data_IF_487693335195
#
_entry.id   IF_487693335195
#
_cell.length_a   1.000
_cell.length_b   1.000
_cell.length_c   1.000
_cell.angle_alpha   90.00
_cell.angle_beta   90.00
_cell.angle_gamma   90.00
#
_symmetry.space_group_name_H-M   'P 1'
#
loop_
_entity.id
_entity.type
_entity.pdbx_description
1 polymer ?
#
# COMPACT_ATOMS: atom_id res chain seq x y z
N UNK A 1 27.31 -26.97 1.58
CA UNK A 1 25.99 -26.34 1.89
C UNK A 1 26.24 -24.76 1.64
N UNK A 2 26.00 -23.75 0.12
CA UNK A 2 26.47 -22.61 0.25
C UNK A 2 25.49 -22.17 1.13
N UNK A 3 26.15 -21.07 1.93
CA UNK A 3 25.56 -20.30 3.08
C UNK A 3 24.79 -19.16 2.21
N UNK A 4 23.18 -19.43 1.98
CA UNK A 4 22.46 -18.61 1.37
C UNK A 4 22.19 -17.11 2.44
N UNK A 5 23.37 -16.10 2.06
CA UNK A 5 23.05 -15.30 2.49
C UNK A 5 21.24 -14.24 2.73
N UNK A 6 21.05 -13.79 4.07
CA UNK A 6 19.12 -13.67 4.02
C UNK A 6 19.22 -12.40 2.62
N UNK A 7 18.32 -12.52 1.88
CA UNK A 7 18.27 -11.71 0.87
C UNK A 7 17.62 -10.30 1.57
N UNK A 8 17.47 -10.14 2.83
CA UNK A 8 16.77 -9.39 3.59
C UNK A 8 17.93 -8.55 4.22
N UNK A 9 18.70 -8.70 4.29
CA UNK A 9 20.21 -8.23 4.71
C UNK A 9 20.76 -7.49 3.44
N UNK A 10 20.33 -8.43 2.48
CA UNK A 10 21.05 -7.13 0.88
C UNK A 10 20.17 -6.23 0.74
N UNK A 11 18.95 -6.77 0.90
CA UNK A 11 17.25 -5.06 0.15
C UNK A 11 17.63 -4.31 1.38
N UNK A 12 18.56 -4.44 2.56
CA UNK A 12 18.44 -3.80 3.94
C UNK A 12 19.67 -2.93 3.21
N UNK A 13 20.75 -3.16 3.32
CA UNK A 13 21.95 -3.01 2.99
C UNK A 13 21.87 -2.12 1.38
N UNK A 14 21.84 -2.58 0.35
CA UNK A 14 21.64 -1.88 -0.58
C UNK A 14 20.25 -0.84 -0.08
N UNK A 15 19.67 -0.90 0.12
CA UNK A 15 18.52 0.16 0.31
C UNK A 15 18.96 1.44 1.19
N UNK A 16 19.89 0.98 1.96
CA UNK A 16 20.72 2.10 3.38
C UNK A 16 21.97 2.95 2.28
N UNK A 17 22.78 2.08 1.73
CA UNK A 17 23.46 2.18 0.79
C UNK A 17 23.12 3.74 -0.12
N UNK A 18 22.20 3.18 -0.95
CA UNK A 18 21.27 4.07 -1.80
C UNK A 18 20.54 5.54 -1.33
N UNK A 19 20.05 5.08 0.03
CA UNK A 19 19.44 6.65 0.71
C UNK A 19 21.02 7.14 1.35
N UNK A 20 22.01 6.34 1.53
CA UNK A 20 22.52 7.66 1.98
C UNK A 20 23.62 8.34 0.88
N UNK A 21 23.69 7.68 -0.14
CA UNK A 21 24.16 8.32 -1.35
C UNK A 21 23.68 9.27 -1.72
N UNK A 22 22.27 9.25 -1.45
CA UNK A 22 21.09 10.15 -2.65
C UNK A 22 21.48 11.53 -1.51
N UNK A 23 20.96 10.65 -0.29
CA UNK A 23 21.03 12.24 1.01
C UNK A 23 22.35 13.22 1.00
N UNK A 24 23.57 12.19 0.43
CA UNK A 24 25.28 12.75 0.72
C UNK A 24 25.05 14.03 -0.75
N UNK A 25 24.50 13.31 -1.92
CA UNK A 25 24.43 13.91 -3.46
C UNK A 25 23.49 15.05 -2.80
N UNK A 26 22.32 15.03 -2.28
CA UNK A 26 21.56 16.09 -1.89
C UNK A 26 21.90 17.42 -0.90
N UNK A 27 22.68 16.73 0.10
CA UNK A 27 23.46 17.87 0.62
C UNK A 27 24.37 18.68 0.03
N UNK A 28 25.22 18.04 -0.71
CA UNK A 28 25.87 18.86 -1.71
C UNK A 28 25.48 19.73 -2.32
N UNK A 29 23.99 19.37 -3.07
CA UNK A 29 23.43 20.05 -4.08
C UNK A 29 22.75 20.77 -3.59
N UNK A 30 22.58 21.05 -1.89
CA UNK A 30 21.93 22.28 -1.42
C UNK A 30 23.15 23.63 -1.20
N UNK A 31 24.54 22.65 -1.20
CA UNK A 31 25.31 23.90 -0.67
C UNK A 31 26.08 24.66 -1.64
N UNK A 32 25.62 23.77 -3.06
CA UNK A 32 26.67 24.35 -4.10
C UNK A 32 25.65 24.73 -5.75
N UNK A 33 24.01 24.28 -5.78
CA UNK A 33 23.30 24.48 -7.09
C UNK A 33 22.34 26.04 -6.57
N UNK A 34 22.77 26.15 -5.74
CA UNK A 34 21.67 27.17 -5.37
C UNK A 34 22.58 28.68 -5.31
N UNK A 35 22.00 29.90 -5.99
CA UNK A 35 23.01 30.92 -5.74
C UNK A 35 22.78 31.94 -4.51
N UNK A 36 23.21 32.92 -3.40
CA UNK A 36 23.01 33.80 -2.81
C UNK A 36 21.68 33.70 -1.91
N UNK A 37 21.09 34.74 -0.88
CA UNK A 37 20.04 34.65 -0.33
C UNK A 37 18.93 34.41 -0.92
N UNK A 38 18.70 34.09 -2.28
CA UNK A 38 17.73 34.29 -3.24
C UNK A 38 17.42 32.81 -3.44
N UNK A 39 18.31 31.90 -3.38
CA UNK A 39 18.41 30.67 -3.34
C UNK A 39 18.25 30.50 -4.76
N UNK A 40 18.15 31.03 -6.05
CA UNK A 40 17.88 30.59 -7.34
C UNK A 40 19.06 29.64 -8.00
N UNK A 41 18.08 28.08 -8.83
CA UNK A 41 18.83 27.43 -9.31
C UNK A 41 19.88 27.85 -10.18
N UNK A 42 21.21 27.09 -10.15
CA UNK A 42 21.89 27.33 -11.37
C UNK A 42 21.68 26.38 -12.42
N UNK A 43 21.18 27.10 -13.68
CA UNK A 43 21.04 26.22 -14.59
C UNK A 43 22.35 25.33 -15.16
N UNK A 44 22.46 23.64 -15.29
CA UNK A 44 23.60 22.77 -15.37
C UNK A 44 24.42 22.39 -13.85
N UNK A 45 23.83 22.86 -13.01
CA UNK A 45 24.38 22.64 -11.77
C UNK A 45 24.88 20.90 -11.80
N UNK A 46 26.34 20.94 -12.08
CA UNK A 46 26.36 19.15 -11.55
C UNK A 46 26.29 19.10 -10.78
N UNK A 47 25.92 19.54 -9.70
CA UNK A 47 25.72 18.45 -8.59
C UNK A 47 23.40 17.89 -8.49
N UNK A 48 22.91 18.83 -9.12
CA UNK A 48 21.65 18.94 -10.04
C UNK A 48 21.91 17.25 -10.87
N UNK A 49 22.33 17.15 -11.68
CA UNK A 49 23.07 16.18 -12.86
C UNK A 49 23.08 14.77 -12.13
N UNK A 50 23.91 15.02 -11.05
CA UNK A 50 24.59 14.21 -10.12
C UNK A 50 23.57 13.18 -9.43
N UNK A 51 22.49 14.45 -8.45
CA UNK A 51 21.40 13.73 -8.35
C UNK A 51 20.46 13.03 -8.82
N UNK A 52 19.75 13.57 -9.90
CA UNK A 52 18.95 12.55 -11.34
C UNK A 52 19.88 10.94 -11.31
N UNK A 53 21.05 11.75 -11.61
CA UNK A 53 21.68 10.05 -12.04
C UNK A 53 21.54 8.71 -10.83
N UNK A 54 22.19 9.44 -9.92
CA UNK A 54 22.05 8.61 -8.42
C UNK A 54 20.54 7.88 -8.31
N UNK A 55 19.35 8.93 -8.37
CA UNK A 55 17.80 8.51 -8.25
C UNK A 55 17.70 7.57 -9.06
N UNK A 56 18.27 7.50 -10.91
CA UNK A 56 17.91 6.57 -11.68
C UNK A 56 18.84 5.39 -11.36
N UNK A 57 20.18 5.55 -11.11
CA UNK A 57 20.64 4.38 -10.16
C UNK A 57 20.39 3.73 -9.53
N UNK A 58 19.48 4.20 -8.06
CA UNK A 58 18.71 3.71 -7.31
C UNK A 58 17.58 2.76 -7.61
N UNK A 59 16.70 3.18 -8.70
CA UNK A 59 15.37 3.06 -9.37
C UNK A 59 16.41 1.44 -10.09
N UNK A 60 17.28 1.58 -10.49
CA UNK A 60 18.13 0.36 -11.57
C UNK A 60 17.97 -0.43 -10.80
N UNK A 61 18.92 -0.78 -9.77
CA UNK A 61 19.71 -1.28 -8.94
C UNK A 61 18.45 -2.16 -8.15
N UNK A 62 17.58 -1.12 -7.49
CA UNK A 62 15.91 -1.99 -6.50
C UNK A 62 15.56 -2.72 -7.68
N UNK A 63 15.35 -2.06 -9.15
CA UNK A 63 14.52 -2.80 -9.77
C UNK A 63 14.85 -4.56 -9.96
N UNK A 64 16.24 -4.54 -10.19
CA UNK A 64 16.80 -5.52 -10.50
C UNK A 64 17.13 -6.71 -9.38
N UNK A 65 17.15 -5.75 -8.18
CA UNK A 65 17.04 -6.62 -6.72
C UNK A 65 15.28 -7.15 -7.05
N UNK A 66 14.50 -6.20 -7.16
CA UNK A 66 13.38 -6.84 -7.26
C UNK A 66 12.88 -8.09 -8.22
N UNK A 67 13.41 -7.93 -9.45
CA UNK A 67 13.50 -9.21 -10.65
C UNK A 67 13.88 -10.25 -10.55
N UNK A 68 15.36 -10.25 -9.29
CA UNK A 68 15.70 -11.25 -8.76
C UNK A 68 15.07 -11.66 -7.36
N UNK A 69 14.70 -11.13 -7.16
CA UNK A 69 13.94 -11.81 -5.54
C UNK A 69 13.71 -13.45 -6.15
N UNK A 70 13.49 -13.85 -5.18
CA UNK A 70 12.88 -15.67 -5.78
C UNK A 70 11.63 -15.30 -4.82
N UNK A 71 11.07 -16.43 -6.05
CA UNK A 71 9.43 -16.06 -5.42
C UNK A 71 9.14 -17.52 -4.76
N UNK A 72 8.73 -18.26 -4.03
CA UNK A 72 8.51 -19.56 -3.81
C UNK A 72 7.20 -19.35 -4.31
N UNK A 73 6.45 -20.36 -5.46
CA UNK A 73 5.15 -21.19 -5.64
C UNK A 73 4.78 -21.94 -5.06
N UNK A 74 3.85 -22.04 -4.11
CA UNK A 74 3.10 -23.11 -3.81
C UNK A 74 2.27 -23.99 -4.85
N UNK A 75 2.22 -25.15 -4.22
CA UNK A 75 1.57 -26.41 -5.38
C UNK A 75 0.15 -25.66 -5.68
N UNK A 76 -0.59 -25.68 -7.01
CA UNK A 76 -1.88 -24.97 -7.68
C UNK A 76 -3.03 -26.03 -6.72
N UNK A 77 -3.21 -27.17 -5.95
CA UNK A 77 -3.86 -27.73 -5.34
C UNK A 77 -4.49 -26.63 -4.06
N UNK A 78 -3.21 -26.28 -3.31
CA UNK A 78 -3.61 -25.05 -2.18
C UNK A 78 -3.74 -23.41 -2.34
N UNK A 79 -4.31 -24.02 -3.76
CA UNK A 79 -4.62 -22.34 -4.60
C UNK A 79 -6.11 -21.76 -3.88
N UNK A 80 -6.97 -22.51 -3.35
CA UNK A 80 -8.53 -22.01 -3.39
C UNK A 80 -8.15 -21.01 -1.77
N UNK A 81 -7.82 -20.33 -1.28
CA UNK A 81 -7.19 -19.14 -0.77
C UNK A 81 -5.92 -18.71 -0.75
N UNK A 82 -4.98 -18.18 -1.62
CA UNK A 82 -3.90 -17.07 -1.51
C UNK A 82 -3.86 -16.07 -0.92
N UNK A 83 -4.12 -16.05 0.84
CA UNK A 83 -4.16 -14.90 1.24
C UNK A 83 -2.95 -14.21 1.11
N UNK A 84 -1.95 -13.35 0.15
CA UNK A 84 -1.47 -12.80 0.16
C UNK A 84 -1.09 -12.22 1.27
N UNK A 85 -1.86 -11.54 2.62
CA UNK A 85 -1.99 -11.28 3.76
C UNK A 85 -0.91 -12.12 4.73
N UNK A 86 -0.69 -13.12 4.14
CA UNK A 86 0.30 -14.14 5.18
C UNK A 86 1.64 -13.51 4.82
N UNK A 87 1.90 -12.71 4.07
CA UNK A 87 3.87 -12.44 3.86
C UNK A 87 3.68 -11.53 4.52
N UNK A 88 2.76 -10.84 5.68
CA UNK A 88 3.11 -10.15 6.00
C UNK A 88 3.73 -10.49 8.15
N UNK A 89 2.79 -11.76 7.80
CA UNK A 89 2.86 -12.74 9.20
C UNK A 89 3.84 -12.97 10.13
N UNK A 90 4.05 -12.08 10.81
CA UNK A 90 5.70 -12.38 11.61
C UNK A 90 5.49 -12.47 13.11
N UNK A 91 5.38 -14.20 13.21
CA UNK A 91 5.03 -14.87 14.39
C UNK A 91 6.02 -14.73 15.42
N UNK A 92 5.85 -13.45 15.93
CA UNK A 92 7.07 -13.22 17.47
C UNK A 92 8.06 -12.34 16.85
N UNK A 93 8.12 -11.72 15.67
CA UNK A 93 9.06 -11.28 14.91
C UNK A 93 9.30 -9.28 15.80
N UNK A 94 10.11 -9.59 17.10
CA UNK A 94 10.08 -8.24 17.33
C UNK A 94 10.58 -6.67 16.68
N UNK A 95 11.42 -7.12 15.53
CA UNK A 95 12.10 -5.76 15.09
C UNK A 95 11.20 -5.16 14.09
N UNK A 96 10.35 -6.03 13.26
CA UNK A 96 8.83 -5.70 12.61
C UNK A 96 8.16 -4.71 13.33
N UNK A 97 7.94 -5.39 14.40
CA UNK A 97 6.40 -5.05 15.86
C UNK A 97 7.23 -3.60 15.65
N UNK A 98 8.76 -3.52 16.26
CA UNK A 98 9.32 -1.87 16.74
C UNK A 98 9.20 -1.21 15.74
N UNK A 99 9.70 -1.35 14.58
CA UNK A 99 9.97 -0.47 13.29
C UNK A 99 8.27 0.28 12.94
N UNK A 100 7.33 -0.72 13.27
CA UNK A 100 6.03 -0.60 12.87
C UNK A 100 5.28 0.43 13.89
N UNK A 101 5.41 0.16 15.40
CA UNK A 101 5.23 1.15 16.79
C UNK A 101 6.12 2.10 16.14
N UNK A 102 7.45 2.33 15.98
CA UNK A 102 8.36 3.48 16.03
C UNK A 102 7.72 3.99 14.52
N UNK A 103 7.49 3.68 13.48
CA UNK A 103 6.81 4.84 12.76
C UNK A 103 5.21 5.13 12.81
N UNK A 104 4.48 4.36 13.36
CA UNK A 104 3.01 4.31 14.15
C UNK A 104 3.19 6.02 15.09
N UNK A 105 4.17 6.03 15.58
CA UNK A 105 4.19 7.08 16.95
C UNK A 105 4.81 8.04 16.60
N UNK A 106 5.90 7.98 15.51
CA UNK A 106 6.31 9.34 14.50
C UNK A 106 5.28 9.89 13.70
N UNK A 107 4.40 8.62 13.27
CA UNK A 107 2.82 9.86 12.32
C UNK A 107 1.95 10.53 13.30
N UNK A 108 1.30 9.76 14.31
CA UNK A 108 1.31 10.44 16.09
C UNK A 108 1.82 11.66 16.50
N UNK A 109 3.51 11.66 16.24
CA UNK A 109 4.55 12.86 16.80
C UNK A 109 3.95 14.31 15.76
N UNK A 110 3.84 14.04 14.51
CA UNK A 110 3.35 15.30 13.21
C UNK A 110 2.05 15.20 13.76
N UNK A 111 1.21 15.00 14.11
CA UNK A 111 -0.22 14.98 14.70
C UNK A 111 0.30 16.72 15.13
N UNK A 112 0.65 17.14 16.44
CA UNK A 112 0.60 18.01 17.04
C UNK A 112 1.29 19.33 16.32
N UNK A 113 2.21 18.78 15.56
CA UNK A 113 3.26 20.12 14.80
C UNK A 113 2.45 20.69 13.79
N UNK A 114 1.46 19.93 12.59
CA UNK A 114 0.98 19.67 11.58
C UNK A 114 -0.41 20.82 11.99
N UNK A 115 -1.05 20.12 13.13
CA UNK A 115 -2.20 20.83 13.66
C UNK A 115 -2.02 21.94 14.09
N UNK A 116 -0.65 22.37 14.80
CA UNK A 116 -0.26 23.61 15.27
C UNK A 116 0.53 24.74 14.49
N UNK A 117 0.76 24.63 12.88
CA UNK A 117 1.32 25.16 11.95
C UNK A 117 0.14 25.60 11.28
N UNK A 118 -1.62 24.40 11.16
CA UNK A 118 -2.51 24.76 10.71
C UNK A 118 -3.23 25.42 11.51
N UNK A 119 -2.98 25.72 12.85
CA UNK A 119 -3.52 26.48 13.35
C UNK A 119 -3.42 28.18 13.74
N UNK A 120 -2.15 28.28 13.36
CA UNK A 120 -1.28 29.20 13.06
C UNK A 120 -1.70 30.16 11.98
N UNK A 121 -1.57 29.47 11.15
CA UNK A 121 -1.77 29.87 9.29
C UNK A 121 -3.56 30.76 9.58
N UNK A 122 -4.16 29.45 10.08
CA UNK A 122 -5.64 29.74 10.48
C UNK A 122 -5.88 31.04 11.30
N UNK A 123 -5.32 31.42 12.25
CA UNK A 123 -4.91 32.25 12.33
C UNK A 123 -4.81 33.67 12.30
N UNK A 124 -3.71 33.76 11.06
CA UNK A 124 -3.50 34.81 10.70
C UNK A 124 -3.97 34.75 9.20
N UNK A 125 -4.87 34.04 8.43
CA UNK A 125 -5.97 33.97 7.45
C UNK A 125 -6.83 35.35 8.14
N UNK A 126 -7.38 34.51 9.34
CA UNK A 126 -9.02 35.34 9.66
C UNK A 126 -8.39 36.93 10.28
N UNK A 127 -7.17 37.11 10.55
CA UNK A 127 -6.58 38.59 10.50
C UNK A 127 -6.65 39.31 9.31
N UNK A 128 -6.48 38.71 8.14
CA UNK A 128 -6.05 39.17 6.95
C UNK A 128 -7.34 39.31 6.39
N UNK A 129 -8.44 38.51 6.69
CA UNK A 129 -9.91 38.19 6.11
C UNK A 129 -10.32 39.59 6.87
N UNK A 130 -10.21 39.93 8.34
CA UNK A 130 -10.78 41.08 8.71
C UNK A 130 -10.15 42.05 8.01
N UNK A 131 -9.27 42.29 7.88
CA UNK A 131 -8.38 43.51 7.23
C UNK A 131 -8.49 43.90 5.77
N UNK A 132 -9.11 43.22 5.17
CA UNK A 132 -9.30 42.84 3.79
C UNK A 132 -8.09 42.80 2.87
N UNK A 133 -7.32 42.39 3.33
CA UNK A 133 -6.06 42.38 2.79
C UNK A 133 -5.60 40.74 1.99
N UNK A 134 -6.46 40.11 2.37
CA UNK A 134 -6.25 38.64 1.57
C UNK A 134 -6.34 38.40 0.36
N UNK A 135 -5.10 38.53 -0.26
CA UNK A 135 -4.74 38.00 -1.49
C UNK A 135 -4.34 36.48 -2.42
N UNK A 136 -5.59 35.62 -1.79
CA UNK A 136 -5.18 34.11 -1.53
C UNK A 136 -3.67 33.87 -1.47
N UNK A 137 -3.98 32.58 -0.91
CA UNK A 137 -2.66 31.84 0.05
C UNK A 137 -3.20 30.56 0.96
N UNK A 138 -2.46 30.21 1.36
CA UNK A 138 -2.57 28.87 2.55
C UNK A 138 -3.64 29.57 3.72
N UNK A 139 -4.93 29.24 4.02
CA UNK A 139 -5.50 29.09 4.86
C UNK A 139 -5.32 28.38 6.33
N UNK A 140 -4.35 27.35 5.94
CA UNK A 140 -3.84 26.36 7.10
C UNK A 140 -4.68 25.21 7.08
N UNK A 141 -6.10 25.44 6.73
CA UNK A 141 -7.08 23.75 6.56
C UNK A 141 -6.28 22.93 6.45
N UNK A 142 -5.63 22.59 5.35
CA UNK A 142 -5.26 21.59 4.53
C UNK A 142 -3.98 20.85 5.86
N UNK A 143 -3.17 21.49 6.22
CA UNK A 143 -2.63 21.14 7.32
C UNK A 143 -2.99 20.51 8.45
N UNK A 144 -4.09 20.97 8.95
CA UNK A 144 -5.14 20.19 9.83
C UNK A 144 -5.79 19.12 9.48
N UNK A 145 -5.99 19.16 8.29
CA UNK A 145 -6.89 17.61 7.42
C UNK A 145 -5.50 16.68 7.51
N UNK A 146 -4.21 16.83 7.26
CA UNK A 146 -3.13 16.60 7.41
C UNK A 146 -2.86 15.50 8.43
N UNK A 147 -3.09 16.37 9.24
CA UNK A 147 -2.78 16.19 10.82
C UNK A 147 -4.15 15.02 11.24
N UNK A 148 -5.54 15.31 10.93
CA UNK A 148 -6.52 14.47 11.02
C UNK A 148 -6.04 13.28 10.11
N UNK A 149 -5.54 13.04 9.50
CA UNK A 149 -4.98 11.47 8.47
C UNK A 149 -3.92 11.26 8.95
N UNK A 150 -3.22 11.58 9.34
CA UNK A 150 -1.86 11.46 10.02
C UNK A 150 -2.45 10.66 11.20
N UNK A 151 -3.10 11.34 12.33
CA UNK A 151 -3.65 10.20 13.61
C UNK A 151 -4.74 8.72 13.11
N UNK A 152 -5.37 8.95 11.51
CA UNK A 152 -5.69 7.40 11.03
C UNK A 152 -4.59 6.90 10.89
N UNK A 153 -3.73 7.30 9.94
CA UNK A 153 -2.22 6.68 9.75
C UNK A 153 -1.99 6.00 10.87
N UNK A 154 -1.72 6.68 12.11
CA UNK A 154 -1.21 5.95 13.57
C UNK A 154 -2.16 4.80 14.00
N UNK A 155 -3.41 4.73 13.65
CA UNK A 155 -4.16 3.82 13.65
C UNK A 155 -4.18 2.39 12.81
N UNK A 156 -3.87 2.97 11.16
CA UNK A 156 -3.72 1.74 10.41
C UNK A 156 -2.54 1.40 10.77
N UNK A 157 -1.30 1.72 11.00
CA UNK A 157 -0.21 1.23 11.10
C UNK A 157 0.14 0.45 12.47
N UNK A 158 -0.30 0.54 13.04
CA UNK A 158 -0.66 -0.11 15.13
C UNK A 158 -0.96 -1.27 14.60
N UNK A 159 -2.28 -1.46 14.20
CA UNK A 159 -2.99 -2.51 13.16
C UNK A 159 -2.21 -3.38 12.54
N UNK A 160 -1.52 -2.71 11.54
CA UNK A 160 -0.39 -3.61 10.47
C UNK A 160 0.35 -3.98 11.65
N UNK A 161 1.06 -3.57 12.05
CA UNK A 161 2.10 -4.57 13.39
C UNK A 161 1.48 -5.17 13.77
N UNK A 162 -0.05 -4.75 14.94
CA UNK A 162 -0.64 -5.69 15.44
C UNK A 162 -0.64 -7.23 15.29
N UNK A 163 -1.55 -7.03 14.06
CA UNK A 163 -1.86 -8.23 12.97
C UNK A 163 -1.01 -9.37 11.82
N UNK A 164 0.70 -8.48 12.42
CA UNK A 164 1.69 -8.94 11.94
C UNK A 164 2.61 -9.72 12.86
N UNK A 165 1.99 -9.15 14.34
CA UNK A 165 3.07 -9.96 15.32
C UNK A 165 1.64 -11.01 15.83
N UNK A 166 0.61 -11.06 15.48
CA UNK A 166 -0.39 -12.27 16.22
C UNK A 166 -0.94 -12.74 15.29
N UNK A 167 -0.56 -13.85 14.00
CA UNK A 167 -1.10 -14.40 13.17
C UNK A 167 -2.11 -15.39 13.47
N UNK A 168 -3.42 -15.40 13.60
CA UNK A 168 -4.70 -16.43 13.81
C UNK A 168 -6.11 -15.51 14.59
N UNK A 169 -6.02 -14.33 14.96
CA UNK A 169 -7.07 -13.83 14.73
C UNK A 169 -7.35 -12.52 14.22
N UNK A 170 -7.73 -13.31 12.70
CA UNK A 170 -8.10 -12.38 11.91
C UNK A 170 -9.35 -11.28 11.81
N UNK A 171 -9.11 -10.31 12.11
CA UNK A 171 -10.14 -8.86 12.67
C UNK A 171 -10.03 -8.45 10.66
N UNK A 172 -11.37 -8.06 10.54
CA UNK A 172 -12.04 -7.33 9.27
C UNK A 172 -10.25 -6.08 8.43
N UNK A 173 -9.29 -6.38 8.49
CA UNK A 173 -8.23 -5.71 8.54
C UNK A 173 -7.89 -5.33 7.06
N UNK A 174 -8.66 -5.56 5.99
CA UNK A 174 -8.23 -4.73 4.36
C UNK A 174 -8.55 -3.46 4.89
N UNK A 175 -9.57 -2.82 5.54
CA UNK A 175 -9.81 -1.19 5.99
C UNK A 175 -8.94 -1.07 6.60
N UNK A 176 -8.56 -1.18 7.43
CA UNK A 176 -7.02 -0.39 8.07
C UNK A 176 -5.77 -0.46 7.86
N UNK A 177 -5.66 -1.18 7.03
CA UNK A 177 -4.58 -1.59 5.69
C UNK A 177 -4.17 -0.21 5.01
N UNK A 178 -5.63 0.19 4.27
CA UNK A 178 -5.37 1.29 3.80
C UNK A 178 -5.68 2.97 4.10
N UNK A 179 -5.70 3.31 5.12
CA UNK A 179 -5.79 4.19 6.49
C UNK A 179 -4.47 4.89 6.19
N UNK A 180 -2.99 4.40 6.14
CA UNK A 180 -1.65 5.22 6.00
C UNK A 180 -1.94 6.05 4.35
N UNK A 181 -2.32 4.98 3.50
CA UNK A 181 -2.39 5.41 2.04
C UNK A 181 -3.11 6.62 1.68
N UNK A 182 -4.87 6.94 2.94
CA UNK A 182 -5.54 8.31 2.75
C UNK A 182 -4.92 9.21 3.20
N UNK A 183 -4.01 8.91 4.25
CA UNK A 183 -3.26 10.18 4.76
C UNK A 183 -1.90 10.49 3.87
N UNK A 184 -1.52 9.50 2.90
CA UNK A 184 -0.47 9.96 2.17
C UNK A 184 -1.55 10.83 1.39
N UNK A 185 -3.00 10.87 0.99
CA UNK A 185 -3.44 11.62 -0.10
C UNK A 185 -3.57 13.25 0.43
N UNK A 186 -3.71 13.12 1.68
CA UNK A 186 -4.44 14.60 2.44
C UNK A 186 -2.83 15.35 2.37
N UNK A 187 -1.53 14.28 2.81
CA UNK A 187 -0.64 15.13 2.75
C UNK A 187 0.28 15.36 0.93
N UNK A 188 -0.57 14.19 -0.09
CA UNK A 188 -0.13 15.22 -1.40
C UNK A 188 -0.63 16.50 -1.64
N UNK A 189 -1.88 16.40 -1.06
CA UNK A 189 -2.58 17.52 -1.19
C UNK A 189 -2.34 18.53 -0.95
N UNK A 190 -1.79 19.06 0.34
CA UNK A 190 -1.13 20.01 1.74
C UNK A 190 0.19 19.94 0.85
N UNK A 191 1.29 19.48 0.14
CA UNK A 191 2.34 19.40 -0.69
C UNK A 191 2.10 20.20 -1.86
N UNK A 192 1.35 19.95 -2.51
CA UNK A 192 1.51 20.23 -3.94
C UNK A 192 0.26 21.61 -3.96
N UNK A 193 0.07 22.36 -3.45
CA UNK A 193 -0.71 22.73 -3.16
C UNK A 193 0.29 24.05 -2.37
N UNK A 194 1.13 24.25 -1.88
CA UNK A 194 2.31 24.77 -1.07
C UNK A 194 3.44 24.68 -2.09
N UNK A 195 3.63 23.72 -3.12
CA UNK A 195 4.41 23.19 -4.31
C UNK A 195 4.29 24.61 -5.62
N UNK A 196 2.83 24.31 -6.14
CA UNK A 196 2.22 25.01 -6.67
C UNK A 196 2.16 27.04 -6.32
N UNK A 197 2.43 27.24 -5.35
CA UNK A 197 3.60 28.95 -5.29
C UNK A 197 4.62 28.74 -6.01
N UNK A 198 5.78 28.03 -5.37
CA UNK A 198 7.12 27.88 -5.56
C UNK A 198 7.59 27.60 -7.14
N UNK A 199 8.32 28.74 -7.74
CA UNK A 199 8.89 28.14 -9.05
C UNK A 199 10.13 27.59 -9.25
N UNK A 200 10.99 27.57 -7.90
CA UNK A 200 11.94 26.43 -7.69
C UNK A 200 11.87 24.94 -7.91
N UNK A 201 11.85 23.82 -8.81
CA UNK A 201 11.42 22.82 -8.85
C UNK A 201 12.27 21.48 -7.84
N UNK A 202 13.18 21.85 -7.26
CA UNK A 202 14.34 20.93 -6.98
C UNK A 202 14.38 21.50 -5.24
N UNK A 203 12.94 22.14 -4.90
CA UNK A 203 12.49 22.66 -3.34
C UNK A 203 11.84 21.40 -3.09
N UNK A 204 10.73 21.40 -3.94
CA UNK A 204 9.63 20.40 -3.62
C UNK A 204 9.53 18.69 -4.19
N UNK A 205 10.35 18.73 -5.70
CA UNK A 205 9.97 17.48 -6.10
C UNK A 205 10.64 16.23 -5.31
N UNK A 206 12.01 16.04 -4.24
CA UNK A 206 12.24 15.24 -3.69
C UNK A 206 11.08 15.04 -2.74
N UNK A 207 10.79 15.67 -2.18
CA UNK A 207 9.20 15.70 -1.25
C UNK A 207 8.22 15.35 -1.95
N UNK A 208 8.02 15.51 -3.02
CA UNK A 208 6.96 15.15 -3.60
C UNK A 208 6.75 13.15 -4.32
N UNK A 209 8.26 13.41 -4.80
CA UNK A 209 8.51 11.89 -5.03
C UNK A 209 8.36 11.26 -3.99
N UNK A 210 8.91 11.53 -2.48
CA UNK A 210 8.90 10.60 -1.33
C UNK A 210 7.30 10.32 -0.94
N UNK A 211 6.25 11.36 -1.20
CA UNK A 211 4.39 10.98 -0.20
C UNK A 211 4.24 10.17 -1.73
N UNK A 212 4.42 10.31 -2.89
CA UNK A 212 3.83 9.71 -3.97
C UNK A 212 4.52 7.86 -3.97
N UNK A 213 5.94 7.99 -3.86
CA UNK A 213 6.62 6.67 -3.00
C UNK A 213 5.93 5.73 -2.17
N UNK A 214 5.69 6.45 -1.26
CA UNK A 214 5.54 5.98 0.39
C UNK A 214 3.71 5.95 0.32
N UNK A 215 2.91 6.62 -0.24
CA UNK A 215 1.59 6.23 -0.91
C UNK A 215 1.41 5.41 -1.68
N UNK A 216 2.20 4.94 -3.04
CA UNK A 216 1.99 3.58 -4.04
C UNK A 216 2.57 2.32 -2.90
N UNK A 217 3.69 2.54 -2.11
CA UNK A 217 4.01 1.09 -1.28
C UNK A 217 2.80 0.74 -0.24
N UNK A 218 1.79 1.68 0.44
CA UNK A 218 1.20 1.77 1.53
C UNK A 218 -0.56 1.26 0.55
N UNK A 219 -0.79 1.51 -0.62
CA UNK A 219 -1.44 0.61 -1.55
C UNK A 219 -1.14 -0.34 -1.94
N UNK A 220 -0.03 -0.41 -2.35
CA UNK A 220 0.01 -2.11 -2.68
C UNK A 220 0.43 -3.01 -1.33
N UNK A 221 0.45 -2.75 -0.16
CA UNK A 221 0.71 -3.29 1.01
C UNK A 221 -0.82 -3.34 1.66
N UNK A 222 -1.78 -2.46 1.12
CA UNK A 222 -3.59 -2.81 1.42
C UNK A 222 -4.22 -3.69 0.39
N UNK A 223 -3.86 -3.65 -0.88
CA UNK A 223 -3.90 -4.42 -1.87
C UNK A 223 -3.37 -6.41 -1.97
N UNK A 224 -2.42 -5.89 -0.92
CA UNK A 224 -2.04 -7.73 -0.58
C UNK A 224 -2.82 -7.97 0.38
N UNK A 225 -4.24 -7.48 1.17
CA UNK A 225 -4.82 -7.75 2.11
C UNK A 225 -5.91 -8.01 1.32
N UNK A 226 -6.51 -7.57 0.27
CA UNK A 226 -7.10 -7.76 -0.62
C UNK A 226 -7.24 -9.29 -1.80
N UNK A 227 -5.54 -9.68 -1.64
CA UNK A 227 -5.68 -10.64 -2.72
C UNK A 227 -5.32 -10.14 -3.87
N UNK A 228 -5.01 -9.09 -4.23
CA UNK A 228 -4.69 -7.88 -5.28
C UNK A 228 -2.91 -7.96 -5.18
N UNK A 229 -2.43 -9.06 -5.02
CA UNK A 229 -0.49 -8.49 -4.47
C UNK A 229 0.51 -8.83 -5.54
N UNK A 230 1.32 -7.62 -5.42
CA UNK A 230 2.29 -7.25 -6.26
C UNK A 230 3.82 -7.55 -5.60
N UNK A 231 4.18 -8.72 -5.11
CA UNK A 231 4.77 -8.61 -3.66
C UNK A 231 6.59 -7.76 -4.75
N UNK A 232 6.70 -7.77 -5.69
CA UNK A 232 7.77 -7.43 -6.19
C UNK A 232 8.23 -5.84 -5.98
N UNK A 233 6.91 -5.46 -6.43
CA UNK A 233 6.61 -3.80 -7.23
C UNK A 233 6.60 -3.25 -5.54
N UNK A 234 5.81 -3.98 -4.56
CA UNK A 234 5.70 -3.60 -2.99
C UNK A 234 7.39 -3.69 -2.71
N UNK A 235 8.13 -4.75 -2.88
CA UNK A 235 9.77 -4.35 -2.24
C UNK A 235 10.52 -3.14 -3.46
N UNK A 236 9.94 -2.91 -4.20
CA UNK A 236 10.57 -1.94 -4.98
C UNK A 236 10.45 -0.93 -4.42
N UNK A 237 8.53 -0.12 -4.30
CA UNK A 237 8.22 0.66 -3.72
C UNK A 237 8.48 1.32 -2.18
N UNK A 238 9.16 0.12 -1.63
CA UNK A 238 9.54 0.25 -0.39
C UNK A 238 11.18 0.85 0.07
N UNK A 239 11.94 0.00 -0.98
CA UNK A 239 13.09 0.65 -1.30
C UNK A 239 13.36 2.16 -1.83
N UNK A 240 12.77 2.49 -2.51
CA UNK A 240 12.51 3.57 -3.20
C UNK A 240 11.86 4.88 -2.34
N UNK A 241 10.83 4.37 -1.11
CA UNK A 241 10.30 5.12 -0.13
C UNK A 241 11.07 5.38 0.72
N UNK A 242 12.24 4.51 1.41
CA UNK A 242 13.25 4.63 1.89
C UNK A 242 13.84 6.06 1.42
N UNK A 243 14.34 5.40 0.59
CA UNK A 243 15.49 6.54 -0.52
C UNK A 243 14.90 8.09 -0.88
N UNK A 244 13.73 8.26 -1.32
CA UNK A 244 13.09 9.42 -1.52
C UNK A 244 12.78 9.96 -0.04
N UNK A 245 12.37 9.49 0.88
CA UNK A 245 12.41 9.91 2.32
C UNK A 245 13.52 10.55 3.02
N UNK A 246 14.31 9.81 2.87
CA UNK A 246 15.94 10.48 3.17
C UNK A 246 16.55 11.48 2.78
N UNK A 247 16.32 11.52 0.96
CA UNK A 247 16.37 12.41 0.12
C UNK A 247 15.90 13.84 0.74
N UNK A 248 14.08 14.07 0.87
CA UNK A 248 13.54 14.95 1.05
C UNK A 248 14.13 15.29 2.75
N UNK A 249 14.17 14.58 3.56
CA UNK A 249 15.03 14.90 4.95
C UNK A 249 15.81 15.59 5.04
N UNK A 250 16.79 15.12 3.82
CA UNK A 250 17.86 15.97 3.63
C UNK A 250 17.87 17.68 3.47
N UNK A 251 16.79 18.08 2.33
CA UNK A 251 16.51 19.07 2.55
C UNK A 251 15.54 20.13 3.79
N UNK A 252 15.71 19.46 4.98
CA UNK A 252 15.28 19.98 6.20
C UNK A 252 13.98 20.63 6.16
N UNK A 253 12.66 19.93 5.82
CA UNK A 253 11.47 19.95 6.07
C UNK A 253 10.80 20.14 7.06
N UNK A 254 9.73 20.85 7.49
CA UNK A 254 9.02 21.54 8.10
C UNK A 254 8.96 20.25 9.44
N UNK A 255 9.04 20.27 10.69
CA UNK A 255 9.26 19.58 11.91
C UNK A 255 8.06 18.64 11.39
N UNK A 256 6.77 18.77 11.70
CA UNK A 256 5.66 17.97 10.90
C UNK A 256 5.65 16.92 10.25
N UNK A 257 6.15 17.43 8.19
CA UNK A 257 6.62 16.64 7.50
C UNK A 257 8.02 15.39 7.60
N UNK A 258 8.78 16.36 8.45
CA UNK A 258 10.22 15.20 9.04
C UNK A 258 9.52 14.00 9.71
N UNK A 259 8.16 14.37 10.61
CA UNK A 259 8.01 13.23 11.33
C UNK A 259 7.36 12.24 10.24
N UNK A 260 6.24 12.98 10.02
CA UNK A 260 5.63 11.83 8.78
C UNK A 260 6.80 10.90 7.56
N UNK A 261 8.01 11.73 7.04
CA UNK A 261 9.09 11.15 6.51
C UNK A 261 9.72 10.01 7.18
N UNK A 262 9.76 9.87 8.26
CA UNK A 262 10.61 9.14 9.33
C UNK A 262 9.59 8.25 9.66
N UNK A 263 8.29 8.27 9.65
CA UNK A 263 7.03 7.38 9.66
C UNK A 263 7.36 6.60 8.69
N UNK A 264 6.68 7.05 7.15
CA UNK A 264 7.32 6.21 6.27
C UNK A 264 8.36 5.53 5.79
N UNK A 265 9.52 6.18 6.43
CA UNK A 265 10.83 5.00 5.83
C UNK A 265 10.76 3.93 7.04
N UNK A 266 10.51 4.01 8.11
CA UNK A 266 10.25 2.70 8.97
C UNK A 266 9.14 1.99 8.80
N UNK A 267 8.02 2.55 8.01
CA UNK A 267 7.44 1.04 8.00
C UNK A 267 7.78 0.82 6.60
N UNK A 268 8.43 1.73 5.51
CA UNK A 268 8.94 1.13 4.56
C UNK A 268 10.19 -0.39 4.82
N UNK A 269 10.83 0.16 5.78
CA UNK A 269 12.28 -0.61 6.37
C UNK A 269 11.73 -1.94 6.68
N UNK A 270 10.52 -1.84 7.79
CA UNK A 270 9.32 -3.48 8.12
C UNK A 270 9.37 -4.19 7.08
N UNK A 271 8.90 -3.36 5.93
CA UNK A 271 8.30 -3.86 4.91
C UNK A 271 9.46 -4.46 4.45
N UNK A 272 10.93 -4.43 4.23
CA UNK A 272 12.11 -4.68 3.71
C UNK A 272 12.31 -5.72 4.81
N UNK A 273 12.15 -5.64 5.52
CA UNK A 273 12.79 -6.89 6.73
C UNK A 273 11.94 -7.92 6.73
N UNK A 274 10.94 -8.03 6.37
CA UNK A 274 10.26 -8.76 6.72
C UNK A 274 9.62 -9.82 5.50
N UNK A 275 9.28 -9.20 4.50
CA UNK A 275 8.85 -9.42 2.91
C UNK A 275 9.53 -10.30 1.98
N UNK A 276 11.09 -10.04 1.77
CA UNK A 276 12.03 -10.87 1.06
C UNK A 276 12.14 -12.30 2.07
N UNK A 277 12.10 -12.57 3.27
CA UNK A 277 11.96 -13.44 3.81
C UNK A 277 10.67 -14.16 3.93
N UNK A 278 9.56 -13.55 3.89
CA UNK A 278 8.34 -14.68 3.42
C UNK A 278 8.15 -14.98 2.09
N UNK A 279 8.30 -14.70 1.13
CA UNK A 279 8.83 -14.68 -0.43
C UNK A 279 9.51 -16.09 -0.31
N UNK A 280 10.66 -16.20 0.47
CA UNK A 280 11.59 -17.43 0.06
C UNK A 280 11.17 -18.54 1.37
N UNK A 281 10.60 -18.53 2.07
CA UNK A 281 10.40 -19.16 2.94
C UNK A 281 8.72 -18.86 3.54
N UNK A 282 7.38 -19.15 2.58
CA UNK A 282 6.28 -18.56 3.14
C UNK A 282 5.60 -19.16 4.59
N UNK A 283 5.32 -18.78 5.05
CA UNK A 283 5.07 -19.49 6.58
C UNK A 283 4.10 -20.08 6.41
N UNK A 284 3.97 -22.03 6.49
CA UNK A 284 3.33 -22.75 6.69
C UNK A 284 1.93 -22.70 8.35
N UNK A 285 1.09 -21.74 7.44
CA UNK A 285 -0.02 -21.53 8.75
C UNK A 285 -0.29 -23.05 8.50
N UNK A 286 -0.68 -23.16 9.97
CA UNK A 286 -1.08 -24.83 10.26
C UNK A 286 -2.62 -24.84 10.03
N UNK A 287 -3.00 -24.95 8.45
CA UNK A 287 -4.95 -25.17 8.55
C UNK A 287 -4.40 -27.03 7.76
N UNK A 288 -3.96 -27.85 8.05
CA UNK A 288 -3.97 -29.58 7.88
C UNK A 288 -4.60 -29.89 9.41
N UNK A 289 -5.24 -28.97 9.93
CA UNK A 289 -6.09 -29.51 10.92
C UNK A 289 -7.47 -29.73 10.60
N UNK A 290 -8.49 -29.11 9.99
CA UNK A 290 -9.71 -28.97 9.91
C UNK A 290 -10.41 -28.60 8.05
N UNK A 291 -10.24 -29.39 7.33
CA UNK A 291 -10.79 -29.62 5.86
C UNK A 291 -11.41 -30.71 5.68
N UNK A 292 -11.41 -31.88 6.68
CA UNK A 292 -11.99 -33.09 6.75
C UNK A 292 -13.42 -32.82 7.22
N UNK A 293 -13.85 -31.98 7.78
CA UNK A 293 -15.41 -31.85 8.14
C UNK A 293 -16.37 -30.50 7.20
N UNK A 294 -15.91 -30.15 6.53
CA UNK A 294 -16.74 -29.87 5.38
C UNK A 294 -17.12 -30.68 4.42
N UNK A 295 -17.61 -31.93 5.00
CA UNK A 295 -18.48 -32.88 4.03
C UNK A 295 -19.38 -31.76 4.16
N UNK A 296 -19.95 -31.34 2.77
CA UNK A 296 -21.28 -30.79 2.52
C UNK A 296 -22.15 -31.88 2.69
N UNK A 297 -22.34 -32.04 4.06
CA UNK A 297 -23.67 -33.33 4.15
C UNK A 297 -24.96 -32.89 3.58
N UNK A 298 -24.91 -33.35 2.12
CA UNK A 298 -26.23 -32.97 1.56
C UNK A 298 -26.83 -33.77 2.97
N UNK A 299 -27.65 -33.05 3.40
CA UNK A 299 -28.96 -32.83 4.57
C UNK A 299 -30.17 -33.88 3.88
N UNK A 300 -29.64 -34.96 3.90
CA UNK A 300 -30.79 -36.16 4.54
C UNK A 300 -31.96 -36.00 4.76
N UNK A 301 -33.58 -35.98 4.10
CA UNK A 301 -34.37 -35.15 5.14
C UNK A 301 -34.83 -35.96 6.07
N UNK A 302 -34.48 -35.72 7.82
CA UNK A 302 -34.69 -36.53 8.50
C UNK A 302 -35.89 -36.90 8.52
N UNK A 303 -36.62 -38.23 8.60
CA UNK A 303 -38.00 -38.66 8.61
C UNK A 303 -38.05 -39.16 9.48
N UNK A 304 -39.43 -38.21 10.44
CA UNK A 304 -39.40 -38.50 12.44
C UNK A 304 -40.30 -40.09 12.41
N UNK A 305 -40.37 -40.60 13.24
CA UNK A 305 -40.40 -42.45 12.94
C UNK A 305 -41.81 -42.28 13.90
N UNK A 306 -42.53 -42.68 12.46
CA UNK A 306 -44.07 -43.26 12.89
C UNK A 306 -44.34 -44.18 13.59
N UNK A 307 -45.17 -44.43 14.44
CA UNK A 307 -45.78 -45.48 15.46
C UNK A 307 -45.92 -46.91 14.49
N UNK A 308 -46.20 -47.70 15.58
CA UNK A 308 -46.48 -49.15 15.17
C UNK A 308 -47.71 -49.32 14.19
N UNK A 309 -47.48 -49.90 13.04
CA UNK A 309 -48.58 -51.31 12.65
C UNK A 309 -48.41 -52.31 11.62
N UNK A 310 -48.77 -53.33 11.57
CA UNK A 310 -48.17 -55.14 11.33
C UNK A 310 -48.22 -55.25 9.98
N UNK A 311 -47.10 -56.32 9.49
CA UNK A 311 -46.95 -56.54 8.24
C UNK A 311 -48.08 -57.44 7.59
N UNK A 312 -48.31 -57.03 6.54
CA UNK A 312 -48.70 -57.52 5.23
C UNK A 312 -48.73 -57.23 3.75
N UNK A 313 -47.56 -57.95 3.44
CA UNK A 313 -47.89 -58.49 1.59
C UNK A 313 -47.51 -57.64 0.84
N UNK A 314 -46.54 -57.88 0.00
CA UNK A 314 -45.59 -57.35 -0.98
C UNK A 314 -46.70 -58.07 -1.92
N UNK A 315 -47.03 -57.49 -3.26
CA UNK A 315 -46.96 -57.65 -4.46
C UNK A 315 -46.43 -56.53 -5.78
N UNK A 316 -45.27 -56.84 -6.23
CA UNK A 316 -45.32 -56.58 -8.07
C UNK A 316 -44.57 -55.42 -8.15
N UNK A 317 -43.99 -55.09 -9.29
CA UNK A 317 -43.51 -53.93 -10.01
C UNK A 317 -44.31 -52.99 -11.19
N UNK A 318 -44.45 -51.93 -11.14
CA UNK A 318 -44.44 -51.27 -11.95
C UNK A 318 -44.55 -49.71 -12.36
N UNK A 319 -44.51 -49.17 -13.05
CA UNK A 319 -43.81 -48.86 -14.18
C UNK A 319 -43.24 -47.03 -13.75
N UNK A 320 -41.55 -47.38 -14.22
CA UNK A 320 -41.00 -46.05 -14.47
C UNK A 320 -41.73 -44.94 -15.22
N UNK A 321 -42.33 -43.78 -14.76
CA UNK A 321 -42.68 -42.80 -15.46
C UNK A 321 -41.51 -41.61 -15.51
N UNK A 322 -40.85 -41.40 -16.88
CA UNK A 322 -39.41 -40.78 -17.15
C UNK A 322 -40.14 -39.09 -17.21
N UNK A 323 -39.74 -38.30 -16.56
CA UNK A 323 -39.80 -36.96 -16.84
C UNK A 323 -38.71 -36.15 -17.31
N UNK A 324 -38.59 -35.67 -18.58
CA UNK A 324 -38.58 -35.01 -19.64
C UNK A 324 -37.82 -33.37 -18.78
N UNK A 325 -36.64 -33.49 -18.78
CA UNK A 325 -35.94 -31.60 -18.55
C UNK A 325 -35.92 -31.30 -19.98
N UNK A 326 -36.97 -30.32 -20.16
CA UNK A 326 -36.95 -29.43 -21.27
C UNK A 326 -36.18 -28.29 -20.76
N UNK A 327 -34.68 -27.99 -21.48
CA UNK A 327 -33.96 -26.79 -21.09
C UNK A 327 -34.73 -25.72 -22.19
N UNK A 328 -35.38 -24.60 -21.54
CA UNK A 328 -35.70 -23.47 -22.71
C UNK A 328 -34.68 -22.49 -23.01
N UNK A 329 -34.90 -22.54 -23.85
CA UNK A 329 -34.04 -22.10 -25.10
C UNK A 329 -33.56 -20.38 -25.48
N UNK A 330 -34.57 -20.01 -24.62
CA UNK A 330 -34.85 -18.40 -24.43
C UNK A 330 -34.24 -17.16 -24.51
N UNK A 331 -32.50 -17.58 -23.52
CA UNK A 331 -31.87 -16.50 -23.03
C UNK A 331 -30.74 -16.49 -24.43
N UNK A 332 -30.69 -17.89 -25.10
CA UNK A 332 -29.60 -17.10 -26.31
C UNK A 332 -29.58 -16.76 -27.45
N UNK A 333 -30.51 -16.10 -27.26
CA UNK A 333 -31.15 -15.66 -28.64
C UNK A 333 -31.06 -14.04 -28.75
N UNK A 334 -30.49 -13.31 -27.53
CA UNK A 334 -30.94 -11.78 -27.53
C UNK A 334 -29.48 -11.15 -27.59
N UNK A 335 -28.24 -11.79 -27.64
CA UNK A 335 -27.16 -11.64 -28.11
C UNK A 335 -26.30 -11.82 -29.43
N UNK A 336 -27.04 -12.34 -30.29
CA UNK A 336 -25.84 -12.09 -32.15
C UNK A 336 -26.69 -11.83 -33.01
N UNK A 337 -27.44 -10.55 -32.75
CA UNK A 337 -27.87 -10.12 -34.30
C UNK A 337 -27.56 -8.50 -34.17
N UNK A 338 -26.51 -7.96 -34.31
CA UNK A 338 -25.94 -6.82 -35.27
C UNK A 338 -25.34 -7.01 -35.64
N UNK A 339 -24.84 -7.15 -36.94
CA UNK A 339 -23.91 -6.92 -37.56
C UNK A 339 -24.88 -6.19 -39.31
N UNK A 340 -24.19 -5.28 -39.70
CA UNK A 340 -23.80 -4.01 -40.56
C UNK A 340 -24.77 -3.50 -41.75
N UNK A 341 -24.81 -2.40 -41.53
CA UNK A 341 -25.12 -1.64 -42.59
C UNK A 341 -26.28 -1.30 -43.88
N UNK A 342 -26.84 -0.59 -44.04
CA UNK A 342 -26.82 0.60 -45.10
C UNK A 342 -26.65 2.05 -45.21
N UNK A 343 -26.09 2.46 -46.02
CA UNK A 343 -26.37 3.40 -47.30
C UNK A 343 -27.44 3.99 -46.86
N UNK A 344 -27.62 5.36 -46.78
CA UNK A 344 -28.17 6.48 -48.24
C UNK A 344 -28.29 7.39 -47.92
N UNK A 345 -27.34 8.70 -49.25
CA UNK A 345 -27.44 9.69 -49.25
C UNK A 345 -28.58 10.53 -49.22
N UNK A 346 -28.60 11.80 -48.53
CA UNK A 346 -29.12 12.84 -49.66
C UNK A 346 -28.63 14.46 -49.02
N UNK A 347 -27.86 15.30 -50.03
CA UNK A 347 -28.14 16.66 -49.79
C UNK A 347 -29.44 17.34 -49.31
N UNK A 348 -29.11 18.47 -48.66
CA UNK A 348 -28.97 19.90 -49.02
C UNK A 348 -28.17 21.27 -48.22
#
# INVERSE_FOLDING_TARGET
MRGKKPYQILWLVCTLALAGLATGVRLWQESTAFKGDFGLPVRGATASVAMVCVLVMAVAVLCILAARQPIVRPPRAQVRGRRWAMSFFATGDLVFLALMWFSAFSALAAVPMLFGQGRALWKAYQVALAMKTWQGGDNGVLSMVTAVLALLAFFGLLQIGRDGYHPGRRSRGGFWAALPACAGCGWLLNTYRNCAADPVLWDYVPLLLAVIAGMLMYTDWAGMSCAAARPRRTLWLAGMTVVCSWVALASSPDTGTAMLLISQSAAALAALWRLPINLQNPPKVGWEGNLDTCSIQDAEPQVEPQDQQPPLTQPEPQPRVEEDWTWSREESQAMNCTGENKEEDTHV
#
